data_IF_141086764904
#
_entry.id   IF_141086764904
#
_cell.length_a   1.000
_cell.length_b   1.000
_cell.length_c   1.000
_cell.angle_alpha   90.00
_cell.angle_beta   90.00
_cell.angle_gamma   90.00
#
_symmetry.space_group_name_H-M   'P 1'
#
loop_
_entity.id
_entity.type
_entity.pdbx_description
1 polymer ?
#
# COMPACT_ATOMS: atom_id res chain seq x y z
N UNK A 1 12.65 9.66 -14.41
CA UNK A 1 11.75 10.18 -15.82
C UNK A 1 10.41 8.78 -15.65
N UNK A 2 9.61 9.25 -15.93
CA UNK A 2 8.12 9.12 -15.66
C UNK A 2 8.01 7.79 -17.08
N UNK A 3 7.79 7.19 -16.56
CA UNK A 3 7.09 6.12 -18.09
C UNK A 3 5.56 6.05 -18.22
N UNK A 4 5.61 5.93 -19.55
CA UNK A 4 4.26 6.31 -20.13
C UNK A 4 3.89 5.05 -20.82
N UNK A 5 2.52 4.55 -19.78
CA UNK A 5 1.75 3.53 -20.26
C UNK A 5 0.63 3.81 -21.10
N UNK A 6 0.61 4.46 -21.95
CA UNK A 6 -0.14 4.66 -22.64
C UNK A 6 -0.56 3.82 -23.59
N UNK A 7 0.73 3.67 -24.23
CA UNK A 7 0.49 2.47 -25.40
C UNK A 7 0.69 1.48 -24.86
N UNK A 8 1.06 0.54 -24.33
CA UNK A 8 0.98 -0.41 -23.87
C UNK A 8 0.08 -1.03 -22.56
N UNK A 9 -0.70 0.00 -22.71
CA UNK A 9 -1.99 -0.29 -21.15
C UNK A 9 -2.24 -1.40 -21.45
N UNK A 10 -3.05 -2.34 -21.90
CA UNK A 10 -3.48 -3.79 -21.65
C UNK A 10 -1.91 -4.62 -21.23
N UNK A 11 -1.46 -4.53 -22.27
CA UNK A 11 0.30 -5.49 -21.58
C UNK A 11 0.48 -4.60 -20.32
N UNK A 12 0.83 -3.40 -20.16
CA UNK A 12 1.32 -3.12 -18.77
C UNK A 12 0.67 -3.45 -17.73
N UNK A 13 -0.67 -3.75 -17.91
CA UNK A 13 -1.17 -4.07 -16.54
C UNK A 13 -1.32 -5.42 -16.70
N UNK A 14 -1.09 -6.57 -18.06
CA UNK A 14 -1.42 -8.17 -17.77
C UNK A 14 0.21 -8.04 -16.99
N UNK A 15 1.44 -7.46 -17.13
CA UNK A 15 2.55 -7.33 -16.67
C UNK A 15 2.88 -6.79 -15.61
N UNK A 16 1.47 -5.90 -15.09
CA UNK A 16 2.00 -4.98 -13.64
C UNK A 16 1.76 -6.19 -12.44
N UNK A 17 1.39 -7.30 -12.60
CA UNK A 17 1.14 -8.32 -11.60
C UNK A 17 2.11 -8.20 -11.06
N UNK A 18 3.42 -7.80 -11.03
CA UNK A 18 4.49 -7.98 -10.21
C UNK A 18 5.09 -6.62 -10.00
N UNK A 19 4.62 -6.29 -8.80
CA UNK A 19 5.00 -5.12 -8.19
C UNK A 19 7.05 -5.60 -7.68
N UNK A 20 7.48 -4.16 -7.75
CA UNK A 20 8.45 -4.54 -7.25
C UNK A 20 9.40 -3.38 -6.79
N UNK A 21 8.80 -2.24 -6.66
CA UNK A 21 9.72 -1.10 -6.56
C UNK A 21 8.06 0.36 -5.75
N UNK A 22 8.21 0.82 -5.06
CA UNK A 22 7.67 1.76 -4.21
C UNK A 22 8.62 3.20 -5.16
N UNK A 23 7.76 4.51 -5.44
CA UNK A 23 8.30 5.88 -5.63
C UNK A 23 8.15 6.75 -4.14
N UNK A 24 9.04 6.78 -4.37
CA UNK A 24 9.60 7.72 -3.10
C UNK A 24 8.56 8.69 -2.63
N UNK A 25 8.33 9.71 -3.26
CA UNK A 25 6.75 10.16 -2.67
C UNK A 25 6.24 9.85 -2.68
N UNK A 26 5.78 8.19 -2.80
CA UNK A 26 4.55 7.80 -2.30
C UNK A 26 4.85 7.36 -1.02
N UNK A 27 5.79 6.48 -0.52
CA UNK A 27 6.24 6.43 0.62
C UNK A 27 6.07 7.66 1.61
N UNK A 28 6.97 8.55 1.19
CA UNK A 28 6.63 9.88 1.92
C UNK A 28 5.12 9.73 2.45
N UNK A 29 4.27 9.94 1.56
CA UNK A 29 3.32 10.26 1.88
C UNK A 29 2.25 8.96 2.55
N UNK A 30 2.34 7.68 2.79
CA UNK A 30 2.36 6.69 3.31
C UNK A 30 2.84 7.69 4.91
N UNK A 31 3.37 7.41 4.96
CA UNK A 31 4.43 8.08 6.39
C UNK A 31 4.20 9.00 7.08
N UNK A 32 3.54 10.11 5.90
CA UNK A 32 3.45 11.62 6.85
C UNK A 32 1.61 11.24 7.24
N UNK A 33 1.03 10.22 6.33
CA UNK A 33 -0.42 10.04 6.84
C UNK A 33 -0.29 9.12 8.28
N UNK A 34 0.82 8.44 8.41
CA UNK A 34 0.57 7.92 9.45
C UNK A 34 0.70 8.59 10.56
N UNK A 35 1.61 9.70 10.58
CA UNK A 35 1.64 10.85 12.06
C UNK A 35 0.42 11.24 11.86
N UNK A 36 -0.41 11.74 10.41
CA UNK A 36 -1.58 12.55 10.72
C UNK A 36 -2.82 11.55 11.37
N UNK A 37 -3.02 10.79 11.02
CA UNK A 37 -3.79 9.59 11.53
C UNK A 37 -4.15 9.29 12.96
N UNK A 38 -2.50 9.57 13.63
CA UNK A 38 -1.73 8.63 14.84
C UNK A 38 -2.69 9.46 15.90
N UNK A 39 -3.09 8.70 17.20
CA UNK A 39 -3.16 7.01 17.43
C UNK A 39 -4.25 6.35 16.75
N UNK A 40 -4.81 6.75 15.60
CA UNK A 40 -5.69 5.75 14.66
C UNK A 40 -4.96 5.24 13.79
N UNK A 41 -5.76 3.72 13.45
CA UNK A 41 -5.05 3.80 11.84
C UNK A 41 -5.78 4.05 10.84
N UNK A 42 -4.88 3.98 9.77
CA UNK A 42 -5.41 4.13 8.48
C UNK A 42 -5.27 2.89 7.82
N UNK A 43 -5.81 2.88 6.86
CA UNK A 43 -5.79 1.84 5.30
C UNK A 43 -6.26 2.39 4.15
N UNK A 44 -5.63 1.88 3.41
CA UNK A 44 -5.44 2.33 1.63
C UNK A 44 -5.32 1.27 0.65
N UNK A 45 -5.53 1.56 -0.50
CA UNK A 45 -5.55 0.86 -1.01
C UNK A 45 -4.29 1.39 -2.15
N UNK A 46 -3.23 0.94 -2.70
CA UNK A 46 -2.12 1.06 -3.26
C UNK A 46 -2.48 1.18 -5.18
N UNK A 47 -1.90 2.12 -5.85
CA UNK A 47 -1.74 1.59 -7.20
C UNK A 47 -0.77 1.44 -7.48
N UNK A 48 -0.33 0.89 -9.03
CA UNK A 48 1.44 0.63 -9.56
C UNK A 48 1.00 1.41 -11.00
N UNK A 49 2.55 1.56 -11.47
CA UNK A 49 2.48 1.81 -13.13
C UNK A 49 3.41 1.24 -12.86
N UNK A 50 3.95 0.20 -14.13
CA UNK A 50 5.12 -0.67 -14.89
C UNK A 50 5.54 -1.52 -13.12
N UNK A 51 4.83 -1.90 -12.40
CA UNK A 51 5.66 -2.45 -11.01
C UNK A 51 6.20 -1.41 -10.12
N UNK A 52 5.66 -0.21 -10.14
CA UNK A 52 6.37 0.86 -9.35
C UNK A 52 5.24 1.31 -8.63
N UNK A 53 4.72 0.98 -7.39
CA UNK A 53 3.64 2.01 -6.40
C UNK A 53 4.00 3.62 -6.58
N UNK A 54 3.27 3.82 -7.26
CA UNK A 54 3.05 5.59 -7.22
C UNK A 54 1.75 5.92 -7.09
N UNK A 55 0.38 5.12 -6.30
CA UNK A 55 -0.77 5.73 -6.53
C UNK A 55 -1.37 5.45 -4.76
N UNK A 56 -1.99 6.55 -4.11
CA UNK A 56 -2.76 5.92 -2.70
C UNK A 56 -4.09 6.24 -3.37
N UNK A 57 -5.38 5.28 -2.47
CA UNK A 57 -6.71 5.83 -3.03
C UNK A 57 -6.99 5.16 -1.63
N UNK A 58 -7.69 6.37 -1.23
CA UNK A 58 -8.33 6.15 0.22
C UNK A 58 -9.96 5.89 -0.32
N UNK A 59 -10.12 4.76 0.28
CA UNK A 59 -11.52 4.47 0.34
C UNK A 59 -12.69 4.97 1.42
N UNK A 60 -13.87 5.33 0.86
CA UNK A 60 -14.62 6.03 1.72
C UNK A 60 -15.05 4.85 2.53
N UNK A 61 -15.16 5.05 4.09
CA UNK A 61 -16.31 4.35 4.55
C UNK A 61 -14.62 3.29 5.15
N UNK A 62 -13.21 2.90 4.74
CA UNK A 62 -12.19 2.23 5.24
C UNK A 62 -11.64 2.58 6.55
N UNK A 63 -10.41 2.70 6.92
CA UNK A 63 -9.91 2.96 8.26
C UNK A 63 -10.22 2.50 9.11
N UNK A 64 -9.80 2.81 10.56
CA UNK A 64 -9.97 2.01 11.71
C UNK A 64 -9.78 3.08 12.84
N UNK A 65 -9.76 2.46 14.38
CA UNK A 65 -10.06 2.94 15.37
C UNK A 65 -8.06 2.90 15.56
N UNK A 66 -7.86 2.89 17.07
CA UNK A 66 -6.86 2.32 17.82
C UNK A 66 -6.18 1.13 17.55
N UNK A 67 -7.39 0.21 17.33
CA UNK A 67 -7.39 -1.57 17.64
C UNK A 67 -6.60 -2.07 16.12
N UNK A 68 -7.78 -1.76 15.06
CA UNK A 68 -7.75 -2.33 13.78
C UNK A 68 -8.30 -1.44 12.85
N UNK A 69 -7.65 -1.76 11.70
CA UNK A 69 -7.99 -1.14 10.23
C UNK A 69 -8.60 -1.89 9.47
N UNK A 70 -9.68 -1.80 8.25
CA UNK A 70 -10.39 -2.29 7.51
C UNK A 70 -10.48 -1.66 6.17
N UNK A 71 -11.01 -2.35 5.20
CA UNK A 71 -11.38 -1.86 3.80
C UNK A 71 -12.75 -2.09 3.47
N UNK A 72 -13.38 -1.17 3.18
CA UNK A 72 -14.64 -1.28 2.65
C UNK A 72 -15.17 -1.62 1.51
N UNK A 73 -14.71 -3.12 0.97
CA UNK A 73 -14.44 -3.58 -0.13
C UNK A 73 -15.57 -2.74 -1.12
N UNK A 74 -16.92 -3.22 -0.63
CA UNK A 74 -17.99 -2.46 -1.36
C UNK A 74 -18.27 -1.28 -1.74
N UNK A 75 -17.33 -0.28 -1.32
CA UNK A 75 -17.11 1.50 -1.72
C UNK A 75 -16.17 1.04 -2.76
N UNK A 76 -15.58 0.34 -2.95
CA UNK A 76 -14.11 0.16 -3.91
C UNK A 76 -15.05 0.42 -5.41
N UNK A 77 -14.70 1.43 -6.29
CA UNK A 77 -15.15 1.93 -7.55
C UNK A 77 -15.27 0.35 -8.45
N UNK A 78 -16.23 -0.05 -9.28
CA UNK A 78 -15.91 -0.83 -10.09
C UNK A 78 -14.79 -0.35 -11.01
N UNK A 79 -14.02 -1.55 -11.62
CA UNK A 79 -12.94 -0.95 -12.86
C UNK A 79 -11.87 -0.73 -12.22
N UNK A 80 -11.96 -0.08 -10.76
CA UNK A 80 -10.89 -0.08 -9.56
C UNK A 80 -9.57 -0.64 -10.10
N UNK A 81 -8.36 -0.35 -10.62
CA UNK A 81 -7.36 -1.55 -10.18
C UNK A 81 -6.49 -0.85 -9.37
N UNK A 82 -5.73 -1.88 -8.72
CA UNK A 82 -5.05 -2.17 -7.35
C UNK A 82 -4.21 -3.04 -7.55
N UNK A 83 -3.04 -2.76 -6.53
CA UNK A 83 -2.41 -3.85 -6.25
C UNK A 83 -1.97 -4.48 -4.81
N UNK A 84 -2.10 -3.73 -3.78
CA UNK A 84 -2.83 -3.98 -2.45
C UNK A 84 -3.39 -2.98 -1.63
N UNK A 85 -2.59 -2.77 -0.16
CA UNK A 85 -3.11 -1.99 0.56
C UNK A 85 -1.61 -1.66 1.56
N UNK A 86 -1.80 -0.19 1.88
CA UNK A 86 -1.30 0.02 2.87
C UNK A 86 -1.75 0.47 4.68
N UNK A 87 -1.45 0.00 5.46
CA UNK A 87 -2.15 0.41 6.88
C UNK A 87 -0.71 1.22 8.13
N UNK A 88 -1.49 1.55 8.86
CA UNK A 88 -0.79 1.97 9.83
C UNK A 88 -0.17 0.84 10.87
N UNK A 89 0.39 1.10 11.73
CA UNK A 89 0.61 0.11 13.37
C UNK A 89 1.07 1.27 13.93
N UNK A 90 0.19 1.98 15.02
CA UNK A 90 0.59 3.32 15.72
C UNK A 90 1.61 2.87 16.84
N UNK A 91 1.21 1.28 17.39
CA UNK A 91 2.92 1.13 18.18
C UNK A 91 4.33 0.53 17.83
N UNK A 92 4.02 1.14 16.71
CA UNK A 92 5.81 0.99 15.75
C UNK A 92 5.86 -0.53 15.18
N UNK A 93 4.82 -1.60 15.84
CA UNK A 93 5.58 -2.88 15.22
C UNK A 93 4.61 -3.39 13.85
N UNK A 94 5.93 -3.45 13.21
CA UNK A 94 5.92 -3.50 11.73
C UNK A 94 5.18 -4.95 10.58
N UNK A 95 4.45 -5.59 11.80
CA UNK A 95 4.39 -6.65 11.29
C UNK A 95 2.91 -7.20 11.49
N UNK A 96 2.80 -8.17 10.56
CA UNK A 96 1.37 -8.58 10.10
C UNK A 96 0.49 -8.67 10.96
N UNK A 97 -0.78 -8.24 11.70
CA UNK A 97 -1.57 -9.02 13.00
C UNK A 97 -2.24 -10.37 11.93
N UNK A 98 -3.21 -10.64 13.21
CA UNK A 98 -3.37 -11.80 12.39
C UNK A 98 -4.92 -11.80 11.53
N UNK A 99 -5.65 -10.44 11.95
CA UNK A 99 -6.33 -9.92 11.28
C UNK A 99 -5.79 -9.32 9.24
N UNK A 100 -4.93 -8.84 9.70
CA UNK A 100 -3.84 -8.41 8.37
C UNK A 100 -3.68 -9.36 7.30
N UNK A 101 -3.25 -10.99 7.67
CA UNK A 101 -3.29 -11.81 6.91
C UNK A 101 -4.47 -12.02 6.04
N UNK A 102 -5.44 -12.16 6.65
CA UNK A 102 -6.78 -12.18 6.21
C UNK A 102 -6.96 -11.29 4.53
N UNK A 103 -6.26 -9.89 5.09
CA UNK A 103 -6.91 -8.91 4.07
C UNK A 103 -6.26 -9.13 3.26
N UNK A 104 -4.77 -9.40 3.55
CA UNK A 104 -3.48 -9.80 2.54
C UNK A 104 -4.11 -10.34 1.47
N UNK A 105 -4.77 -11.65 1.53
CA UNK A 105 -4.99 -12.79 1.09
C UNK A 105 -5.82 -12.40 0.36
N UNK A 106 -6.54 -11.32 0.19
CA UNK A 106 -8.19 -10.96 -0.35
C UNK A 106 -7.48 -9.36 -1.11
N UNK A 107 -6.66 -8.63 -0.76
CA UNK A 107 -6.69 -7.31 -1.14
C UNK A 107 -5.54 -6.86 -2.08
N UNK A 108 -4.47 -8.07 -2.50
CA UNK A 108 -3.69 -7.96 -3.77
C UNK A 108 -2.14 -8.55 -3.17
N UNK A 109 -0.98 -8.33 -3.94
CA UNK A 109 -0.21 -9.11 -4.24
C UNK A 109 1.02 -7.99 -3.09
N UNK A 110 0.50 -7.06 -2.55
CA UNK A 110 1.38 -6.28 -1.59
C UNK A 110 0.83 -5.31 -1.15
N UNK A 111 1.71 -5.30 0.13
CA UNK A 111 1.30 -5.01 1.56
C UNK A 111 2.22 -4.48 2.14
N UNK A 112 1.78 -2.61 2.60
CA UNK A 112 2.76 -2.03 3.42
C UNK A 112 2.22 -1.48 4.72
N UNK A 113 3.23 -1.66 5.77
CA UNK A 113 3.05 -1.25 7.33
C UNK A 113 4.18 -0.30 7.67
N UNK A 114 3.32 0.80 7.89
CA UNK A 114 4.26 1.79 8.28
C UNK A 114 3.82 1.77 9.72
N UNK A 115 4.83 2.18 10.75
CA UNK A 115 4.64 2.26 12.27
C UNK A 115 5.25 3.71 12.81
N UNK A 116 5.02 3.80 14.12
CA UNK A 116 5.83 4.75 14.49
C UNK A 116 6.48 5.01 14.84
N UNK A 117 8.02 5.52 14.47
CA UNK A 117 7.53 6.60 14.69
C UNK A 117 7.69 8.15 12.78
N UNK A 118 7.19 6.39 12.13
CA UNK A 118 6.74 6.60 11.03
C UNK A 118 8.11 7.83 10.47
N UNK A 119 9.65 7.40 10.45
CA UNK A 119 10.71 7.72 9.79
C UNK A 119 10.67 7.07 8.22
N UNK A 120 11.94 7.08 7.87
CA UNK A 120 12.24 6.37 6.03
C UNK A 120 12.20 4.60 7.00
N UNK A 121 12.86 4.40 8.00
CA UNK A 121 13.13 3.25 8.49
C UNK A 121 11.91 2.50 8.92
N UNK A 122 10.75 3.02 9.08
CA UNK A 122 9.86 2.44 9.82
C UNK A 122 8.90 2.07 9.28
N UNK A 123 9.30 0.78 8.46
CA UNK A 123 7.82 1.03 7.47
C UNK A 123 8.73 -0.78 6.78
N UNK A 124 7.50 -1.61 5.94
CA UNK A 124 8.14 -2.82 5.19
C UNK A 124 6.83 -2.93 4.63
N UNK A 125 7.56 -4.02 3.67
CA UNK A 125 6.39 -4.81 2.33
C UNK A 125 5.86 -6.24 2.85
N UNK A 126 5.04 -6.59 2.70
CA UNK A 126 4.60 -8.35 2.88
C UNK A 126 4.13 -8.75 1.42
N UNK A 127 4.02 -9.65 0.80
CA UNK A 127 3.46 -10.43 -0.25
C UNK A 127 1.72 -10.42 -0.02
N UNK A 128 1.03 -11.37 -0.78
CA UNK A 128 -0.28 -11.73 -0.55
C UNK A 128 -0.47 -12.89 1.05
N UNK A 129 0.71 -13.97 0.92
CA UNK A 129 0.76 -14.74 1.82
C UNK A 129 1.38 -14.10 3.39
N UNK A 130 1.53 -12.98 3.57
CA UNK A 130 2.30 -12.26 4.79
C UNK A 130 3.87 -12.32 4.76
N UNK A 131 4.42 -12.93 3.82
CA UNK A 131 5.78 -13.03 4.00
C UNK A 131 6.59 -12.10 3.56
N UNK A 132 7.49 -11.20 4.17
CA UNK A 132 8.35 -9.73 3.80
C UNK A 132 8.61 -10.32 2.35
N UNK A 133 8.61 -8.68 1.72
CA UNK A 133 9.07 -8.62 0.16
C UNK A 133 9.88 -7.81 0.28
N UNK A 134 10.74 -7.67 -0.40
CA UNK A 134 11.69 -6.14 -1.27
C UNK A 134 10.89 -5.99 -1.69
N UNK A 135 10.92 -4.04 -1.39
CA UNK A 135 10.55 -3.02 -2.45
C UNK A 135 11.92 -2.23 -2.83
N UNK A 136 12.01 -1.73 -3.84
CA UNK A 136 13.15 -0.92 -4.57
C UNK A 136 12.81 0.53 -4.07
N UNK A 137 12.82 1.18 -3.54
CA UNK A 137 12.53 2.70 -3.86
C UNK A 137 13.34 3.81 -4.55
N UNK A 138 12.10 4.35 -5.70
CA UNK A 138 12.45 4.85 -6.81
C UNK A 138 12.41 6.07 -6.75
N UNK A 139 13.30 7.27 -7.09
CA UNK A 139 12.88 8.51 -7.42
C UNK A 139 12.73 8.79 -8.69
N UNK A 140 11.09 9.87 -9.10
CA UNK A 140 11.27 10.38 -10.44
C UNK A 140 12.34 11.08 -10.21
N UNK A 141 12.29 11.43 -11.86
CA UNK A 141 13.16 12.37 -12.26
C UNK A 141 12.38 13.34 -13.59
#
# INVERSE_FOLDING_TARGET
>A
MKVHATKGHAAAKARAGKVHAIDRDTLTLLLEMGKSSWPNEYMVLLGAEEGVINMVYPIAGSGGGSDASYIMMDMVPLGMSFVGTAHSHPNGVVRPSDTDYSTFAETGQVHIIVGSPFDEYSWRAFGRDGHPVKLEIVSEE
#
